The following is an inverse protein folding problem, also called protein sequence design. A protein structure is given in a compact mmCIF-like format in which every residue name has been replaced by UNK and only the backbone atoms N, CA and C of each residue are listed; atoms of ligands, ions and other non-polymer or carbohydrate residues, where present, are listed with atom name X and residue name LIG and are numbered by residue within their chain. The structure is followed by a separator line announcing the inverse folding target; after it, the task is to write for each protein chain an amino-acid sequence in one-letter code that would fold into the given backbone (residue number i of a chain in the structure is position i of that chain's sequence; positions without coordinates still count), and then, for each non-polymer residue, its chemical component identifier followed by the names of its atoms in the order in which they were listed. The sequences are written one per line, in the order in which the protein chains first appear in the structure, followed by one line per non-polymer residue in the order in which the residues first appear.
data_IF_832128105162
#
_entry.id   IF_832128105162
#
_cell.length_a   1.000
_cell.length_b   1.000
_cell.length_c   1.000
_cell.angle_alpha   90.00
_cell.angle_beta   90.00
_cell.angle_gamma   90.00
#
_symmetry.space_group_name_H-M   'P 1'
#
loop_
_entity.id
_entity.type
_entity.pdbx_description
1 polymer ?
#
# COMPACT_ATOMS: atom_id res chain seq x y z
N UNK A 1 4.85 12.82 16.24
CA UNK A 1 6.31 11.88 15.47
C UNK A 1 5.66 11.65 13.46
N UNK A 2 4.72 11.00 13.60
CA UNK A 2 4.58 10.57 12.10
C UNK A 2 3.96 11.89 11.23
N UNK A 3 2.96 12.57 12.29
CA UNK A 3 2.17 13.78 11.60
C UNK A 3 3.32 14.61 11.94
N UNK A 4 3.79 14.98 12.79
CA UNK A 4 5.47 16.08 12.79
C UNK A 4 6.44 15.78 11.59
N UNK A 5 6.53 14.84 10.69
CA UNK A 5 7.64 14.30 9.40
C UNK A 5 8.38 13.62 10.17
N UNK A 6 8.85 13.31 11.52
CA UNK A 6 10.01 13.11 12.20
C UNK A 6 10.01 11.73 11.83
N UNK A 7 8.84 11.08 11.28
CA UNK A 7 9.31 9.55 10.94
C UNK A 7 9.14 9.29 10.00
N UNK A 8 9.92 8.65 8.72
CA UNK A 8 9.66 8.50 7.04
C UNK A 8 9.06 7.29 7.31
N UNK A 9 7.64 6.68 6.68
CA UNK A 9 7.03 5.18 6.21
C UNK A 9 7.86 5.08 5.08
N UNK A 10 8.32 3.38 4.92
CA UNK A 10 8.38 2.92 3.38
C UNK A 10 7.85 1.48 3.56
N UNK A 11 6.92 2.31 2.03
CA UNK A 11 5.53 1.57 1.68
C UNK A 11 5.89 0.47 0.45
N UNK A 12 5.32 0.01 0.33
CA UNK A 12 5.85 -1.20 -0.78
C UNK A 12 4.56 -2.00 -1.45
N UNK A 13 4.19 -0.93 -2.58
CA UNK A 13 2.34 -0.45 -2.98
C UNK A 13 2.67 -1.79 -4.43
N UNK A 14 1.75 -2.72 -4.07
CA UNK A 14 1.31 -3.74 -5.36
C UNK A 14 0.39 -3.16 -5.57
N UNK A 15 -0.23 -2.72 -7.39
CA UNK A 15 -1.52 -2.31 -7.39
C UNK A 15 -2.67 -3.86 -8.10
N UNK A 16 -3.58 -3.88 -7.87
CA UNK A 16 -4.51 -4.90 -8.59
C UNK A 16 -4.85 -5.80 -7.29
N UNK A 17 -6.22 -6.38 -7.19
CA UNK A 17 -6.73 -7.14 -6.21
C UNK A 17 -5.82 -8.81 -6.78
N UNK A 18 -5.78 -8.84 -7.60
CA UNK A 18 -5.36 -10.04 -9.04
C UNK A 18 -3.90 -10.21 -8.31
N UNK A 19 -3.32 -9.54 -7.69
CA UNK A 19 -1.41 -9.88 -7.37
C UNK A 19 -1.62 -9.78 -6.11
N UNK A 20 -2.42 -9.73 -5.27
CA UNK A 20 -2.05 -10.30 -3.46
C UNK A 20 -2.13 -11.82 -3.62
N UNK A 21 -2.07 -12.80 -4.05
CA UNK A 21 -1.82 -13.97 -4.06
C UNK A 21 -0.31 -13.70 -3.77
N UNK A 22 0.43 -13.15 -5.06
CA UNK A 22 1.90 -13.02 -5.13
C UNK A 22 2.36 -11.77 -4.43
N UNK A 23 1.97 -10.93 -3.96
CA UNK A 23 2.29 -10.42 -3.20
C UNK A 23 2.69 -10.72 -1.42
N UNK A 24 1.60 -11.90 -1.13
CA UNK A 24 1.75 -12.40 0.46
C UNK A 24 2.71 -13.27 0.05
N UNK A 25 3.05 -13.91 -0.65
CA UNK A 25 4.30 -14.77 -0.89
C UNK A 25 5.77 -14.20 -0.69
N UNK A 26 5.38 -12.67 -1.60
CA UNK A 26 7.08 -11.95 -1.38
C UNK A 26 6.76 -11.59 0.14
N UNK A 27 5.69 -11.17 0.82
CA UNK A 27 5.89 -11.13 2.55
C UNK A 27 6.40 -12.09 2.88
N UNK A 28 5.94 -13.24 2.83
CA UNK A 28 7.04 -14.45 3.68
C UNK A 28 8.02 -14.46 3.24
N UNK A 29 9.03 -14.45 2.06
CA UNK A 29 9.88 -14.53 1.72
C UNK A 29 10.76 -13.11 1.77
N UNK A 30 10.43 -11.96 2.82
CA UNK A 30 11.16 -11.19 3.11
C UNK A 30 11.48 -10.56 1.88
N UNK A 31 10.69 -10.12 0.58
CA UNK A 31 11.32 -9.35 -0.62
C UNK A 31 10.89 -8.00 -0.61
N UNK A 32 9.50 -7.67 0.13
CA UNK A 32 9.41 -6.23 0.61
C UNK A 32 10.20 -5.43 1.34
N UNK A 33 9.97 -3.96 1.03
CA UNK A 33 10.33 -2.47 1.84
C UNK A 33 9.34 -2.50 2.31
N UNK A 34 9.81 -2.59 4.25
CA UNK A 34 8.71 -2.49 5.17
C UNK A 34 7.22 -2.38 4.98
N UNK A 35 6.47 -1.91 4.94
CA UNK A 35 4.67 -1.98 4.89
C UNK A 35 4.56 -2.39 3.51
N UNK A 36 4.00 -3.62 3.06
CA UNK A 36 3.48 -4.03 2.00
C UNK A 36 1.70 -3.97 2.33
N UNK A 37 1.71 -2.99 0.90
CA UNK A 37 0.20 -2.60 0.69
C UNK A 37 -0.49 -3.17 -0.70
N UNK A 38 -1.63 -3.83 -0.62
CA UNK A 38 -2.14 -4.23 -1.91
C UNK A 38 -3.20 -3.23 -2.40
N UNK A 39 -2.83 -2.16 -3.59
CA UNK A 39 -3.65 -1.14 -3.90
C UNK A 39 -5.52 -1.89 -4.74
N UNK A 40 -6.69 -1.56 -4.21
CA UNK A 40 -7.94 -2.17 -4.79
C UNK A 40 -8.38 -1.38 -5.77
N UNK A 41 -8.09 -0.07 -5.47
CA UNK A 41 -9.29 0.95 -6.34
C UNK A 41 -8.41 2.10 -6.08
N UNK A 42 -8.55 3.30 -6.43
CA UNK A 42 -7.98 4.50 -6.52
C UNK A 42 -8.79 5.56 -5.97
N UNK A 43 -7.42 6.60 -4.66
CA UNK A 43 -8.27 7.43 -3.90
C UNK A 43 -9.13 8.48 -4.45
N UNK A 44 -9.50 8.90 -5.90
CA UNK A 44 -10.29 9.98 -6.54
C UNK A 44 -11.60 8.56 -6.60
N UNK A 45 -11.89 7.62 -6.13
CA UNK A 45 -13.27 6.73 -6.71
C UNK A 45 -13.76 6.58 -5.54
N UNK A 46 -13.40 6.86 -4.10
CA UNK A 46 -13.47 6.89 -2.52
C UNK A 46 -15.02 8.63 -2.54
N UNK A 47 -13.87 9.56 -3.39
CA UNK A 47 -14.34 10.91 -3.37
C UNK A 47 -15.25 11.31 -4.20
N UNK A 48 -16.09 11.45 -4.72
CA UNK A 48 -16.95 11.35 -5.95
C UNK A 48 -18.11 12.55 -5.48
N UNK A 49 -18.21 12.41 -3.96
CA UNK A 49 -19.19 13.86 -3.22
C UNK A 49 -18.47 14.33 -2.60
N UNK A 50 -17.52 14.76 -2.58
CA UNK A 50 -16.88 15.84 -1.67
C UNK A 50 -16.42 17.49 -2.39
N UNK A 51 -17.18 17.86 -3.30
CA UNK A 51 -16.88 19.10 -4.21
C UNK A 51 -18.13 19.91 -4.32
#
# INVERSE_FOLDING_TARGET
WIIEGKFQRREHIVVGLENAPSALVELFKGSNTGKLLVQVGDENDVLPNLL
#
